data_IF_308924839445
#
_entry.id   IF_308924839445
#
_cell.length_a   1.000
_cell.length_b   1.000
_cell.length_c   1.000
_cell.angle_alpha   90.00
_cell.angle_beta   90.00
_cell.angle_gamma   90.00
#
_symmetry.space_group_name_H-M   'P 1'
#
loop_
_entity.id
_entity.type
_entity.pdbx_description
1 polymer ?
#
# COMPACT_ATOMS: atom_id res chain seq x y z
N UNK A 1 3.67 -0.11 -20.37
CA UNK A 1 4.15 0.73 -18.93
C UNK A 1 4.42 2.55 -19.24
N UNK A 2 4.11 3.15 -20.47
CA UNK A 2 3.95 4.73 -20.50
C UNK A 2 2.25 4.73 -20.98
N UNK A 3 2.08 3.61 -21.52
CA UNK A 3 0.78 3.53 -21.95
C UNK A 3 -0.50 3.25 -20.64
N UNK A 4 0.07 2.31 -19.65
CA UNK A 4 -0.62 1.68 -18.86
C UNK A 4 -0.73 3.03 -17.60
N UNK A 5 0.54 4.06 -17.64
CA UNK A 5 0.09 4.67 -16.42
C UNK A 5 -0.66 6.10 -16.96
N UNK A 6 -0.37 6.36 -17.98
CA UNK A 6 -1.17 7.74 -18.55
C UNK A 6 -2.81 6.99 -19.10
N UNK A 7 -3.21 5.67 -18.88
CA UNK A 7 -4.40 5.22 -18.90
C UNK A 7 -5.62 5.24 -17.49
N UNK A 8 -4.40 4.98 -16.55
CA UNK A 8 -4.48 4.94 -15.09
C UNK A 8 -4.77 6.36 -15.12
N UNK A 9 -3.83 7.35 -15.09
CA UNK A 9 -3.77 8.95 -14.81
C UNK A 9 -5.29 9.52 -15.08
N UNK A 10 -6.10 9.38 -16.37
CA UNK A 10 -6.64 9.56 -17.46
C UNK A 10 -8.04 8.86 -16.33
N UNK A 11 -8.10 7.92 -16.29
CA UNK A 11 -9.17 7.06 -14.97
C UNK A 11 -9.05 7.51 -13.75
N UNK A 12 -8.32 7.75 -13.22
CA UNK A 12 -8.12 8.65 -12.55
C UNK A 12 -9.20 10.15 -12.27
N UNK A 13 -8.47 10.62 -13.35
CA UNK A 13 -9.54 12.16 -13.58
C UNK A 13 -10.67 11.72 -13.92
N UNK A 14 -10.91 10.88 -14.74
CA UNK A 14 -12.31 11.06 -14.69
C UNK A 14 -13.14 10.43 -13.41
N UNK A 15 -12.36 9.32 -12.84
CA UNK A 15 -13.90 9.00 -11.62
C UNK A 15 -13.72 10.18 -10.58
N UNK A 16 -12.80 11.12 -10.33
CA UNK A 16 -13.07 12.25 -9.85
C UNK A 16 -14.40 13.05 -10.10
N UNK A 17 -14.44 12.88 -11.42
CA UNK A 17 -16.08 13.52 -11.88
C UNK A 17 -17.05 12.35 -11.78
N UNK A 18 -16.96 11.64 -11.00
CA UNK A 18 -17.96 10.53 -10.78
C UNK A 18 -18.28 9.64 -11.99
N UNK A 19 -17.22 9.53 -12.75
CA UNK A 19 -17.39 8.04 -13.54
C UNK A 19 -17.21 7.06 -13.01
N UNK A 20 -18.04 6.35 -12.66
CA UNK A 20 -18.24 5.23 -12.18
C UNK A 20 -17.40 3.87 -12.97
N UNK A 21 -17.41 3.83 -14.27
CA UNK A 21 -16.44 2.85 -15.12
C UNK A 21 -15.39 3.27 -15.05
N UNK A 22 -14.66 4.22 -14.76
CA UNK A 22 -13.02 5.16 -14.93
C UNK A 22 -12.88 4.63 -13.52
N UNK A 23 -13.66 4.81 -12.13
CA UNK A 23 -13.36 4.05 -10.90
C UNK A 23 -13.17 2.75 -10.60
N UNK A 24 -13.90 1.87 -11.29
CA UNK A 24 -13.81 0.56 -11.96
C UNK A 24 -12.12 -0.01 -12.63
N UNK A 25 -12.27 0.88 -13.29
CA UNK A 25 -10.89 0.60 -14.25
C UNK A 25 -9.86 1.07 -12.78
N UNK A 26 -9.97 1.93 -12.13
CA UNK A 26 -8.49 2.05 -11.30
C UNK A 26 -8.29 0.85 -10.20
N UNK A 27 -9.79 0.33 -9.89
CA UNK A 27 -10.03 -0.26 -8.66
C UNK A 27 -8.87 -1.46 -9.17
N UNK A 28 -9.21 -1.65 -10.87
CA UNK A 28 -8.52 -3.27 -11.37
C UNK A 28 -6.99 -3.03 -11.45
N UNK A 29 -6.73 -2.28 -11.74
CA UNK A 29 -5.53 -1.97 -11.86
C UNK A 29 -4.85 -1.63 -11.06
N UNK A 30 -5.46 -1.12 -9.92
CA UNK A 30 -5.27 -1.42 -8.72
C UNK A 30 -4.65 -2.19 -7.74
N UNK A 31 -5.98 -2.64 -7.42
CA UNK A 31 -6.55 -3.47 -6.50
C UNK A 31 -5.37 -5.15 -5.98
N UNK A 32 -4.90 -5.84 -7.00
CA UNK A 32 -4.35 -6.40 -6.90
C UNK A 32 -3.03 -6.54 -5.84
N UNK A 33 -2.27 -5.42 -6.24
CA UNK A 33 -0.87 -5.24 -5.59
C UNK A 33 -1.18 -4.72 -4.25
N UNK A 34 -2.48 -3.61 -4.14
CA UNK A 34 -2.68 -2.66 -2.40
C UNK A 34 -3.06 -4.26 -1.59
N UNK A 35 -3.96 -5.07 -2.51
CA UNK A 35 -4.09 -6.29 -1.93
C UNK A 35 -3.21 -7.01 -0.88
N UNK A 36 -2.22 -7.41 -1.77
CA UNK A 36 -0.51 -8.25 -1.43
C UNK A 36 -0.25 -6.87 -0.37
N UNK A 37 0.10 -6.30 -0.96
CA UNK A 37 0.58 -5.00 0.13
C UNK A 37 0.17 -4.87 1.36
N UNK A 38 -1.37 -4.84 1.64
CA UNK A 38 -1.91 -5.38 2.80
C UNK A 38 -1.92 -6.45 3.76
N UNK A 39 -1.76 -7.79 2.93
CA UNK A 39 -1.47 -9.01 3.24
C UNK A 39 0.15 -9.24 3.74
N UNK A 40 1.12 -8.74 3.20
CA UNK A 40 2.11 -8.03 4.31
C UNK A 40 2.31 -7.61 5.03
N UNK A 41 0.86 -6.80 5.64
CA UNK A 41 0.83 -6.27 7.31
C UNK A 41 0.10 -6.49 7.93
N UNK A 42 -0.58 -7.28 7.28
CA UNK A 42 -2.02 -7.83 8.46
C UNK A 42 -2.23 -9.36 8.43
N UNK A 43 -1.82 -9.97 7.53
CA UNK A 43 -1.54 -11.70 7.26
C UNK A 43 -2.93 -11.87 6.16
N UNK A 44 -3.20 -13.06 5.94
CA UNK A 44 -4.37 -13.09 4.84
C UNK A 44 -5.91 -12.99 5.42
N UNK A 45 -6.08 -13.42 6.49
CA UNK A 45 -7.29 -13.45 7.10
C UNK A 45 -7.80 -12.29 7.02
N UNK A 46 -7.21 -10.99 7.55
CA UNK A 46 -7.86 -9.88 7.52
C UNK A 46 -7.88 -8.85 6.50
N UNK A 47 -6.80 -8.84 5.50
CA UNK A 47 -6.30 -8.29 4.16
C UNK A 47 -7.27 -7.61 3.66
N UNK A 48 -8.52 -8.53 3.12
CA UNK A 48 -9.71 -8.50 2.65
C UNK A 48 -10.38 -6.86 2.77
N UNK A 49 -10.47 -7.62 4.17
CA UNK A 49 -11.24 -6.64 4.94
C UNK A 49 -10.76 -4.79 5.16
N UNK A 50 -9.31 -4.94 5.74
CA UNK A 50 -8.67 -3.92 5.46
C UNK A 50 -8.66 -3.18 4.33
N UNK A 51 -8.31 -4.18 3.36
CA UNK A 51 -7.95 -3.31 2.08
C UNK A 51 -9.49 -2.81 1.39
N UNK A 52 -10.29 -3.48 2.03
CA UNK A 52 -11.93 -2.84 1.58
C UNK A 52 -12.18 -1.79 2.35
N UNK A 53 -11.80 -1.59 3.74
CA UNK A 53 -11.59 0.29 4.19
C UNK A 53 -11.01 0.82 3.43
N UNK A 54 -9.63 0.74 2.94
CA UNK A 54 -8.71 1.38 2.24
C UNK A 54 -9.46 1.96 1.08
N UNK A 55 -9.87 1.22 0.35
CA UNK A 55 -10.76 1.67 -0.68
C UNK A 55 -12.15 2.28 -0.72
N UNK A 56 -12.44 2.15 0.58
CA UNK A 56 -13.88 3.13 0.80
C UNK A 56 -12.77 4.54 1.11
N UNK A 57 -11.87 4.58 1.85
CA UNK A 57 -11.42 6.07 1.68
C UNK A 57 -10.73 6.56 1.22
N UNK A 58 -10.05 5.54 0.16
CA UNK A 58 -9.71 6.03 -1.71
C UNK A 58 -11.13 7.02 -1.82
N UNK A 59 -12.11 5.95 -2.41
CA UNK A 59 -13.36 7.08 -3.15
C UNK A 59 -14.17 8.16 -2.10
N UNK A 60 -13.79 8.16 -0.99
CA UNK A 60 -13.90 9.56 0.04
C UNK A 60 -13.10 10.32 -0.05
N UNK A 61 -11.79 10.37 -0.46
CA UNK A 61 -10.66 11.31 -0.35
C UNK A 61 -10.55 11.72 -2.38
N UNK A 62 -10.92 10.67 -3.38
CA UNK A 62 -10.28 10.64 -4.38
C UNK A 62 -10.35 12.00 -5.33
N UNK A 63 -11.52 12.81 -4.77
CA UNK A 63 -11.35 14.30 -5.38
C UNK A 63 -10.65 15.67 -5.38
N UNK A 64 -10.04 14.94 -3.99
CA UNK A 64 -8.87 15.81 -3.14
C UNK A 64 -7.80 15.44 -4.19
N UNK A 65 -7.90 14.36 -4.18
CA UNK A 65 -6.26 14.17 -4.57
C UNK A 65 -5.69 14.69 -6.36
N UNK A 66 -4.18 14.85 -6.36
CA UNK A 66 -4.01 15.66 -6.97
C UNK A 66 -2.34 14.73 -7.82
N UNK A 67 -2.28 14.36 -8.82
CA UNK A 67 -1.00 13.49 -9.24
C UNK A 67 -0.98 12.76 -10.07
N UNK A 68 -0.23 12.23 -10.94
CA UNK A 68 -0.01 11.50 -12.06
C UNK A 68 -0.19 9.43 -11.03
N UNK A 69 -0.24 8.53 -11.96
CA UNK A 69 -0.51 7.11 -11.93
C UNK A 69 0.41 6.54 -10.44
N UNK A 70 1.66 7.14 -10.24
CA UNK A 70 2.88 7.08 -9.81
C UNK A 70 2.44 7.39 -8.23
N UNK A 71 1.99 8.34 -7.81
CA UNK A 71 1.17 9.44 -7.32
C UNK A 71 0.21 8.77 -6.48
N UNK A 72 -0.59 8.23 -7.67
CA UNK A 72 -2.33 7.77 -7.12
C UNK A 72 -1.98 6.42 -6.54
N UNK A 73 -0.90 5.82 -6.82
CA UNK A 73 -0.44 4.25 -6.39
C UNK A 73 -0.09 4.93 -4.80
N UNK A 74 1.05 5.69 -4.56
CA UNK A 74 1.77 5.81 -3.41
C UNK A 74 0.98 6.72 -2.21
N UNK A 75 -0.36 7.04 -2.98
CA UNK A 75 -1.35 7.71 -2.06
C UNK A 75 -2.15 6.93 -1.35
N UNK A 76 -2.56 5.47 -2.38
CA UNK A 76 -3.60 4.50 -2.18
C UNK A 76 -2.39 3.54 -1.09
N UNK A 77 -1.20 3.40 -1.06
CA UNK A 77 -0.69 2.83 -0.36
C UNK A 77 -0.53 3.42 1.10
N UNK A 78 -0.46 4.56 0.75
CA UNK A 78 -0.51 5.51 2.77
C UNK A 78 -1.69 5.17 3.16
N UNK A 79 -2.53 5.09 2.76
CA UNK A 79 -4.44 5.03 2.93
C UNK A 79 -4.05 3.72 3.81
N UNK A 80 -3.64 2.48 2.45
CA UNK A 80 -4.06 1.71 2.93
C UNK A 80 -2.87 0.71 4.31
N UNK A 81 -2.19 1.35 4.41
CA UNK A 81 -0.95 1.36 5.58
C UNK A 81 -1.71 2.04 6.64
N UNK A 82 -1.84 3.03 6.88
CA UNK A 82 -2.46 3.25 7.68
C UNK A 82 -3.99 2.75 8.25
N UNK A 83 -4.48 2.08 7.82
CA UNK A 83 -5.93 1.43 7.59
C UNK A 83 -5.00 0.35 8.54
N UNK A 84 -4.41 -0.94 7.82
CA UNK A 84 -3.55 -1.83 8.25
C UNK A 84 -3.36 -1.49 9.86
N UNK A 85 -2.36 0.03 10.15
CA UNK A 85 -1.93 0.03 11.65
C UNK A 85 -3.02 0.12 12.09
N UNK A 86 -4.04 0.51 11.76
CA UNK A 86 -5.44 0.74 12.99
C UNK A 86 -6.15 -0.18 13.49
N UNK A 87 -6.15 -1.39 12.20
CA UNK A 87 -6.37 -2.57 12.94
C UNK A 87 -5.72 -3.81 13.27
N UNK A 88 -4.19 -3.31 13.34
CA UNK A 88 -3.26 -3.48 14.42
C UNK A 88 -3.67 -3.10 15.91
N UNK A 89 -3.77 -2.02 15.67
CA UNK A 89 -3.57 -1.42 17.09
C UNK A 89 -4.83 -1.81 17.95
N UNK A 90 -5.92 -2.34 17.20
CA UNK A 90 -7.59 -2.42 17.68
C UNK A 90 -7.39 -3.90 18.14
N UNK A 91 -6.66 -4.33 17.40
CA UNK A 91 -6.58 -6.20 17.76
C UNK A 91 -5.56 -6.03 19.44
N UNK A 92 -4.73 -5.80 19.40
CA UNK A 92 -3.32 -5.33 20.33
C UNK A 92 -4.37 -5.03 21.78
N UNK A 93 -5.39 -3.79 21.44
CA UNK A 93 -6.05 -3.30 22.78
C UNK A 93 -7.20 -4.08 23.32
N UNK A 94 -7.07 -5.19 22.72
CA UNK A 94 -8.21 -6.33 23.04
C UNK A 94 -7.15 -7.03 23.58
N UNK A 95 -7.55 -7.79 25.17
CA UNK A 95 -6.86 -8.80 26.04
C UNK A 95 -6.69 -9.69 25.07
N UNK A 96 -5.44 -9.89 24.49
CA UNK A 96 -5.11 -11.77 23.79
C UNK A 96 -5.27 -12.96 25.05
N UNK A 97 -6.36 -13.38 24.94
CA UNK A 97 -5.67 -14.78 25.69
C UNK A 97 -4.79 -15.65 24.75
N UNK A 98 -3.61 -15.24 25.24
CA UNK A 98 -2.42 -16.43 24.28
C UNK A 98 -2.21 -15.65 23.10
N UNK A 99 -1.28 -14.91 22.84
CA UNK A 99 0.52 -15.06 21.51
C UNK A 99 0.91 -13.67 22.31
N UNK A 100 2.21 -14.09 21.82
CA UNK A 100 3.48 -13.33 22.10
C UNK A 100 3.64 -11.78 21.75
N UNK A 101 3.68 -10.59 22.80
CA UNK A 101 3.12 -9.04 22.22
C UNK A 101 4.19 -8.24 21.94
N UNK A 102 5.25 -8.75 21.74
CA UNK A 102 6.99 -8.09 21.86
C UNK A 102 7.64 -7.94 20.38
N UNK A 103 7.17 -8.53 19.54
CA UNK A 103 7.52 -8.71 18.14
C UNK A 103 7.35 -7.70 17.24
N UNK A 104 6.16 -7.34 17.08
CA UNK A 104 5.22 -6.09 16.49
C UNK A 104 5.17 -5.10 16.48
N UNK A 105 5.47 -4.22 17.17
CA UNK A 105 5.79 -3.21 17.93
C UNK A 105 7.17 -2.09 17.22
N UNK A 106 8.20 -3.47 17.45
CA UNK A 106 9.54 -2.94 16.64
C UNK A 106 9.39 -2.22 15.30
N UNK A 107 8.57 -2.64 14.48
CA UNK A 107 8.23 -2.72 12.74
C UNK A 107 7.47 -0.90 12.51
N UNK A 108 7.01 -0.60 13.59
CA UNK A 108 6.28 0.78 13.30
C UNK A 108 7.17 1.83 13.11
N UNK A 109 8.27 1.52 12.82
CA UNK A 109 9.09 3.56 13.26
C UNK A 109 9.96 3.58 12.17
N UNK A 110 9.62 3.12 11.02
CA UNK A 110 10.28 3.63 9.67
C UNK A 110 9.62 3.71 8.74
N UNK A 111 10.27 5.66 8.43
CA UNK A 111 9.42 6.35 7.68
C UNK A 111 9.63 5.73 6.01
N UNK A 112 10.35 4.84 5.73
CA UNK A 112 11.60 4.26 4.55
C UNK A 112 10.48 3.61 3.85
N UNK A 113 9.36 2.93 4.49
CA UNK A 113 8.78 1.59 4.08
C UNK A 113 7.97 2.36 2.87
N UNK A 114 7.60 3.05 2.96
CA UNK A 114 6.41 4.12 1.85
C UNK A 114 7.22 4.44 0.71
N UNK A 115 8.49 4.51 0.38
CA UNK A 115 8.98 4.59 -0.60
C UNK A 115 8.74 3.17 -1.48
N UNK A 116 9.93 2.29 -0.70
CA UNK A 116 9.76 1.07 -0.89
C UNK A 116 8.68 0.15 -1.63
N UNK A 117 7.35 0.71 -0.76
CA UNK A 117 6.09 -0.01 -0.97
C UNK A 117 5.73 0.92 -2.44
N UNK A 118 5.81 2.26 -2.71
CA UNK A 118 5.65 3.01 -3.74
C UNK A 118 6.69 1.90 -5.31
N UNK A 119 7.70 1.75 -4.97
CA UNK A 119 8.32 0.86 -5.55
C UNK A 119 7.83 -0.59 -6.04
N UNK A 120 7.03 -1.33 -5.06
CA UNK A 120 6.91 -2.11 -5.67
C UNK A 120 5.31 -2.16 -6.30
N UNK A 121 4.83 -1.12 -5.75
CA UNK A 121 3.67 -0.43 -6.74
C UNK A 121 4.01 -0.72 -8.02
N UNK A 122 4.78 0.41 -8.43
CA UNK A 122 5.19 0.78 -9.62
C UNK A 122 6.30 0.19 -10.60
N UNK A 123 6.76 -1.22 -10.08
CA UNK A 123 7.88 -1.67 -10.88
C UNK A 123 7.58 -3.66 -10.84
N UNK A 124 7.62 -4.16 -12.21
CA UNK A 124 7.63 -5.50 -12.18
C UNK A 124 8.63 -6.28 -11.29
N UNK A 125 8.36 -6.92 -10.71
CA UNK A 125 9.82 -7.90 -10.29
C UNK A 125 10.83 -7.77 -9.09
N UNK A 126 10.46 -7.72 -7.86
CA UNK A 126 11.37 -7.99 -6.86
C UNK A 126 11.09 -8.43 -5.82
N UNK A 127 9.76 -9.21 -5.48
CA UNK A 127 9.57 -9.75 -4.72
C UNK A 127 10.26 -10.72 -3.62
N UNK A 128 11.48 -11.34 -4.56
CA UNK A 128 11.95 -12.29 -3.80
C UNK A 128 13.57 -11.79 -3.19
N UNK A 129 13.71 -10.65 -3.10
CA UNK A 129 14.79 -10.43 -2.12
C UNK A 129 14.71 -9.72 -1.57
N UNK A 130 14.01 -9.08 -0.87
CA UNK A 130 13.36 -8.24 0.24
C UNK A 130 13.35 -8.83 1.41
N UNK A 131 12.82 -10.34 1.34
CA UNK A 131 12.84 -11.32 2.42
C UNK A 131 13.70 -11.38 3.60
N UNK A 132 14.74 -11.06 3.46
CA UNK A 132 16.10 -11.00 4.15
C UNK A 132 17.05 -10.36 4.82
N UNK A 133 16.24 -9.26 4.70
CA UNK A 133 17.46 -7.90 5.32
C UNK A 133 16.83 -7.28 6.95
N UNK A 134 17.03 -7.72 7.96
CA UNK A 134 17.18 -7.22 9.14
C UNK A 134 18.37 -5.96 9.20
N UNK A 135 18.04 -4.78 9.48
CA UNK A 135 19.06 -3.49 9.80
C UNK A 135 20.30 -4.02 9.53
N UNK A 136 21.16 -3.60 9.31
CA UNK A 136 22.86 -3.00 9.49
C UNK A 136 23.48 -2.81 8.35
N UNK A 137 23.56 -3.23 7.15
CA UNK A 137 24.10 -3.05 6.31
C UNK A 137 23.58 -2.98 4.56
N UNK A 138 23.06 -1.46 4.02
CA UNK A 138 22.39 -0.73 3.38
C UNK A 138 23.21 0.60 3.23
N UNK A 139 24.36 0.67 3.56
CA UNK A 139 25.37 1.52 3.36
C UNK A 139 26.58 1.56 2.42
N UNK A 140 26.35 0.19 1.83
CA UNK A 140 27.66 -0.46 0.72
C UNK A 140 27.65 -0.28 -0.61
N UNK A 141 26.20 0.10 -1.37
CA UNK A 141 25.92 -0.59 -2.75
C UNK A 141 25.72 0.63 -3.51
N UNK A 142 24.83 2.27 -2.86
CA UNK A 142 24.69 3.08 -4.07
C UNK A 142 26.04 3.67 -4.25
N UNK A 143 26.60 4.21 -3.99
CA UNK A 143 28.39 4.17 -4.72
C UNK A 143 28.96 3.16 -5.25
N UNK A 144 29.08 3.44 -6.66
CA UNK A 144 29.63 3.05 -7.73
C UNK A 144 29.05 1.83 -8.60
N UNK A 145 28.60 1.81 -9.65
CA UNK A 145 28.47 2.56 -11.22
C UNK A 145 27.34 2.26 -11.78
#
# INVERSE_FOLDING_TARGET
MLGDDAELTAAVLAAQDGDETAFRTVYRSVHPRLLGYVRTLVGDPDAEDVTSEAWLQIARDLERFSGDADRFRGWAARIARNRALDHIRMRGRRPAIGGDETELTAKAGDSDTAGEAIEALATNSTLSLIAQLPQDQAEAVVLRV
#
